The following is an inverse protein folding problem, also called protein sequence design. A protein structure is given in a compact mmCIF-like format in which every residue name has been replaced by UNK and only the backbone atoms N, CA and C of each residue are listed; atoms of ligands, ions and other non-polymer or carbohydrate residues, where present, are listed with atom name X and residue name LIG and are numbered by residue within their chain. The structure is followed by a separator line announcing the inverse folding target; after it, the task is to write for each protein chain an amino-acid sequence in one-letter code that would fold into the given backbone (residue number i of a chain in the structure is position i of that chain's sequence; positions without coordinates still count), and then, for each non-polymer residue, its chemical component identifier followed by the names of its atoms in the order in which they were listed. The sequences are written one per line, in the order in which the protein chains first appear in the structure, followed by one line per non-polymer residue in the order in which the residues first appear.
data_IF_115873812907
#
_entry.id   IF_115873812907
#
_cell.length_a   1.000
_cell.length_b   1.000
_cell.length_c   1.000
_cell.angle_alpha   90.00
_cell.angle_beta   90.00
_cell.angle_gamma   90.00
#
_symmetry.space_group_name_H-M   'P 1'
#
loop_
_entity.id
_entity.type
_entity.pdbx_description
1 polymer ?
#
# COMPACT_ATOMS: atom_id res chain seq x y z
N UNK A 1 -6.09 3.88 29.82
CA UNK A 1 -5.98 4.54 28.43
C UNK A 1 -8.17 5.40 28.71
N UNK A 2 -8.80 4.14 29.36
CA UNK A 2 -10.13 4.18 29.45
C UNK A 2 -10.45 6.36 29.82
N UNK A 3 -9.88 6.70 30.86
CA UNK A 3 -9.72 7.68 31.71
C UNK A 3 -9.48 9.11 30.56
N UNK A 4 -8.92 8.65 29.73
CA UNK A 4 -8.96 10.12 28.57
C UNK A 4 -9.09 9.85 27.32
N UNK A 5 -9.91 9.11 27.18
CA UNK A 5 -11.65 9.07 25.78
C UNK A 5 -12.32 9.54 26.71
N UNK A 6 -12.52 9.14 28.28
CA UNK A 6 -13.50 10.38 28.69
C UNK A 6 -13.80 11.85 29.02
N UNK A 7 -12.45 12.12 29.38
CA UNK A 7 -12.26 13.55 28.77
C UNK A 7 -12.58 14.14 27.64
N UNK A 8 -11.95 14.26 26.70
CA UNK A 8 -12.15 13.58 25.31
C UNK A 8 -13.52 14.23 24.87
N UNK A 9 -14.02 13.11 25.33
CA UNK A 9 -15.78 13.16 25.54
C UNK A 9 -16.05 14.35 25.85
N UNK A 10 -15.50 14.22 27.20
CA UNK A 10 -16.72 15.51 27.64
C UNK A 10 -16.45 16.59 27.13
N UNK A 11 -15.20 17.20 26.67
CA UNK A 11 -14.73 17.99 25.89
C UNK A 11 -15.08 19.24 25.01
N UNK A 12 -15.48 17.39 24.28
CA UNK A 12 -15.90 17.90 22.78
C UNK A 12 -17.42 18.13 23.00
N UNK A 13 -18.27 17.42 24.22
CA UNK A 13 -19.72 17.70 24.12
C UNK A 13 -19.81 19.48 24.54
N UNK A 14 -18.63 19.36 26.16
CA UNK A 14 -18.66 20.55 26.10
C UNK A 14 -18.52 21.83 24.95
N UNK A 15 -17.36 21.93 24.35
CA UNK A 15 -17.59 22.69 23.26
C UNK A 15 -19.02 22.56 22.15
N UNK A 16 -19.16 21.70 22.14
CA UNK A 16 -20.63 21.65 20.87
C UNK A 16 -21.53 22.63 21.49
N UNK A 17 -21.77 22.18 22.90
CA UNK A 17 -22.81 23.10 23.95
C UNK A 17 -22.61 24.55 24.03
N UNK A 18 -21.43 24.92 23.99
CA UNK A 18 -21.09 26.09 24.04
C UNK A 18 -21.27 27.37 22.45
N UNK A 19 -20.84 26.34 21.16
CA UNK A 19 -21.04 27.01 19.93
C UNK A 19 -22.28 26.94 19.39
N UNK A 20 -22.49 28.57 19.24
CA UNK A 20 -23.97 28.70 18.70
C UNK A 20 -23.81 28.80 17.00
N UNK A 21 -24.86 28.23 16.22
CA UNK A 21 -24.55 28.23 15.05
C UNK A 21 -25.08 29.60 14.26
N UNK A 22 -24.72 30.08 13.34
CA UNK A 22 -24.96 31.22 12.41
C UNK A 22 -24.41 32.56 13.45
N UNK A 23 -23.00 32.46 14.18
CA UNK A 23 -22.73 34.02 14.78
C UNK A 23 -21.95 34.72 13.92
N UNK A 24 -21.56 34.16 13.06
CA UNK A 24 -20.64 34.74 11.36
C UNK A 24 -21.40 35.43 10.25
N UNK A 25 -20.88 36.96 10.06
CA UNK A 25 -21.99 37.09 9.36
C UNK A 25 -21.18 36.39 7.80
N UNK A 26 -22.25 36.17 6.84
CA UNK A 26 -21.24 35.98 5.43
C UNK A 26 -20.31 36.31 4.88
N UNK A 27 -19.59 35.57 4.63
CA UNK A 27 -17.88 35.84 3.78
C UNK A 27 -17.39 36.22 4.86
N UNK A 28 -17.48 35.82 6.46
CA UNK A 28 -16.08 36.13 7.40
C UNK A 28 -15.01 35.25 7.15
N UNK A 29 -15.38 33.72 6.80
CA UNK A 29 -14.60 32.69 6.57
C UNK A 29 -13.51 32.68 5.40
N UNK A 30 -14.43 33.87 4.61
CA UNK A 30 -13.04 33.82 3.33
C UNK A 30 -12.21 35.19 3.38
N UNK A 31 -12.98 36.02 3.91
CA UNK A 31 -11.90 37.31 4.81
C UNK A 31 -11.09 36.46 5.60
N UNK A 32 -10.95 35.94 6.35
CA UNK A 32 -10.08 35.23 7.16
C UNK A 32 -9.22 34.40 6.40
N UNK A 33 -9.61 33.41 5.68
CA UNK A 33 -8.42 32.37 4.64
C UNK A 33 -8.03 33.23 3.62
N UNK A 34 -8.64 34.47 3.13
CA UNK A 34 -7.90 35.34 1.97
C UNK A 34 -6.54 36.28 3.51
N UNK A 35 -6.74 36.72 4.24
CA UNK A 35 -5.78 37.40 5.53
C UNK A 35 -5.00 36.31 5.44
N UNK A 36 -5.34 34.61 6.14
CA UNK A 36 -4.05 34.07 6.32
C UNK A 36 -3.07 33.69 4.81
N UNK A 37 -3.70 33.59 3.86
CA UNK A 37 -3.10 33.25 2.63
C UNK A 37 -2.12 34.59 2.54
N UNK A 38 -2.53 35.77 2.64
CA UNK A 38 -1.49 36.87 2.54
C UNK A 38 -0.57 37.12 3.69
N UNK A 39 -0.66 36.42 5.10
CA UNK A 39 0.22 36.53 5.94
C UNK A 39 1.40 35.57 6.04
N UNK A 40 0.79 34.36 5.43
CA UNK A 40 1.68 33.65 5.14
C UNK A 40 2.99 33.10 3.80
N UNK A 41 2.11 33.92 2.59
CA UNK A 41 3.14 34.37 1.51
C UNK A 41 4.09 35.12 1.78
N UNK A 42 4.25 35.68 3.08
CA UNK A 42 5.29 36.38 3.40
C UNK A 42 6.45 35.95 4.09
N UNK A 43 5.59 34.61 4.62
CA UNK A 43 6.59 33.47 5.89
C UNK A 43 6.99 32.62 5.11
N UNK A 44 6.32 32.39 3.87
CA UNK A 44 7.04 31.24 2.72
C UNK A 44 8.29 32.16 1.97
N UNK A 45 8.57 33.19 1.41
CA UNK A 45 9.50 34.31 0.72
C UNK A 45 10.60 34.12 1.54
N UNK A 46 10.01 34.33 3.39
CA UNK A 46 11.18 34.67 4.16
C UNK A 46 11.89 33.08 4.42
N UNK A 47 11.71 32.09 3.80
CA UNK A 47 12.61 30.74 3.77
C UNK A 47 12.69 30.31 5.07
N UNK A 48 11.67 30.58 6.17
CA UNK A 48 11.74 29.71 7.31
C UNK A 48 11.30 28.68 7.56
N UNK A 49 12.20 28.01 7.63
CA UNK A 49 12.20 26.14 7.25
C UNK A 49 11.22 25.39 8.49
N UNK A 50 11.01 26.37 9.64
CA UNK A 50 10.10 25.52 10.55
C UNK A 50 9.10 25.33 10.79
N UNK A 51 8.03 26.20 9.51
CA UNK A 51 6.37 26.06 9.23
C UNK A 51 6.44 25.03 8.76
N UNK A 52 5.16 24.17 9.55
CA UNK A 52 4.53 23.40 8.20
C UNK A 52 3.57 23.60 7.51
N UNK A 53 2.95 23.60 6.73
CA UNK A 53 1.52 24.26 6.04
C UNK A 53 1.11 22.86 5.39
N UNK A 54 -0.28 22.83 5.67
CA UNK A 54 -1.05 21.96 5.59
C UNK A 54 -1.93 22.34 3.61
N UNK A 55 -2.81 21.63 2.69
CA UNK A 55 -3.93 22.15 2.09
C UNK A 55 -4.92 22.42 2.83
N UNK A 56 -5.55 23.38 2.29
CA UNK A 56 -7.33 22.80 2.94
C UNK A 56 -8.07 24.33 1.41
N UNK A 57 -9.01 23.40 1.19
CA UNK A 57 -10.25 23.87 -0.11
C UNK A 57 -10.83 25.04 0.63
N UNK A 58 -11.27 25.97 -0.19
CA UNK A 58 -11.56 26.77 0.56
C UNK A 58 -13.05 26.55 0.43
N UNK A 59 -13.81 26.19 -0.93
CA UNK A 59 -14.68 24.96 -0.85
C UNK A 59 -14.22 23.74 -0.86
N UNK A 60 -14.98 23.24 0.73
CA UNK A 60 -14.49 21.94 0.51
C UNK A 60 -15.43 20.77 -0.26
N UNK A 61 -14.44 19.46 -0.66
CA UNK A 61 -15.11 18.54 -1.58
C UNK A 61 -16.78 18.34 -1.72
N UNK A 62 -17.27 18.12 -0.11
CA UNK A 62 -18.35 17.39 -0.02
C UNK A 62 -19.03 18.69 -0.43
N UNK A 63 -18.85 19.42 -0.91
CA UNK A 63 -19.66 20.59 -1.33
C UNK A 63 -19.45 21.03 -2.87
N UNK A 64 -18.51 20.01 -3.58
CA UNK A 64 -18.50 20.14 -4.75
C UNK A 64 -17.35 21.17 -5.66
N UNK A 65 -16.55 21.09 -4.49
CA UNK A 65 -15.26 22.33 -4.47
C UNK A 65 -14.24 21.42 -5.52
N UNK A 66 -13.32 21.88 -6.21
CA UNK A 66 -12.46 20.93 -7.42
C UNK A 66 -11.18 21.33 -6.71
N UNK A 67 -10.53 20.50 -7.06
CA UNK A 67 -8.80 19.96 -6.49
C UNK A 67 -8.14 21.20 -7.48
N UNK A 68 -8.60 22.41 -8.19
CA UNK A 68 -7.71 23.23 -8.73
C UNK A 68 -7.28 24.40 -7.95
N UNK A 69 -5.57 24.63 -8.18
CA UNK A 69 -5.16 25.63 -7.32
C UNK A 69 -5.69 26.66 -6.42
N UNK A 70 -7.00 27.74 -7.57
CA UNK A 70 -7.56 28.59 -6.79
C UNK A 70 -8.00 28.22 -5.72
N UNK A 71 -8.77 27.60 -5.49
CA UNK A 71 -9.67 26.50 -4.20
C UNK A 71 -8.44 25.75 -3.20
N UNK A 72 -7.07 26.18 -3.34
CA UNK A 72 -6.40 25.70 -2.22
C UNK A 72 -5.62 26.62 -1.62
N UNK A 73 -5.79 26.71 -0.43
CA UNK A 73 -4.97 27.43 0.51
C UNK A 73 -4.18 26.87 1.21
N UNK A 74 -2.73 27.37 1.48
CA UNK A 74 -1.80 26.72 2.02
C UNK A 74 -1.93 27.38 3.42
N UNK A 75 -1.96 26.92 4.62
CA UNK A 75 -2.22 27.05 6.03
C UNK A 75 -1.88 26.62 7.42
N UNK A 76 -1.38 27.23 7.96
CA UNK A 76 -0.61 26.48 9.30
C UNK A 76 -2.22 25.24 9.54
N UNK A 77 -1.48 24.18 10.99
CA UNK A 77 -2.43 23.15 11.22
C UNK A 77 -3.44 24.22 12.28
N UNK A 78 -2.54 25.60 13.03
CA UNK A 78 -3.55 26.29 13.86
C UNK A 78 -4.80 26.92 12.85
N UNK A 79 -4.39 27.53 11.95
CA UNK A 79 -5.38 28.58 10.60
C UNK A 79 -6.38 27.22 10.05
N UNK A 80 -5.71 26.24 9.74
CA UNK A 80 -6.61 25.37 9.07
C UNK A 80 -7.64 24.99 10.09
N UNK A 81 -7.36 24.70 11.14
CA UNK A 81 -8.39 23.80 12.74
C UNK A 81 -9.58 25.38 12.44
N UNK A 82 -9.09 26.77 12.73
CA UNK A 82 -9.67 27.99 12.80
C UNK A 82 -10.49 28.44 11.25
N UNK A 83 -10.18 28.04 10.63
CA UNK A 83 -11.04 27.86 9.05
C UNK A 83 -12.46 26.90 9.38
N UNK A 84 -12.30 25.64 9.85
CA UNK A 84 -13.59 24.90 9.88
C UNK A 84 -14.42 25.39 10.96
N UNK A 85 -13.83 26.05 12.10
CA UNK A 85 -14.75 26.53 13.35
C UNK A 85 -15.48 27.94 12.42
N UNK A 86 -14.96 28.89 12.22
CA UNK A 86 -15.67 29.56 11.31
C UNK A 86 -16.53 29.32 10.57
N UNK A 87 -16.06 28.56 9.32
CA UNK A 87 -17.11 27.69 8.22
C UNK A 87 -18.47 27.37 9.26
N UNK A 88 -18.51 26.40 10.48
CA UNK A 88 -19.50 26.01 11.03
C UNK A 88 -20.10 26.93 11.88
N UNK A 89 -19.03 28.53 12.40
CA UNK A 89 -20.07 29.92 12.81
C UNK A 89 -20.80 30.03 12.15
N UNK A 90 -20.99 30.39 10.53
CA UNK A 90 -21.45 30.93 9.67
C UNK A 90 -22.09 30.27 9.23
N UNK A 91 -22.37 29.11 8.38
CA UNK A 91 -23.09 28.07 7.82
C UNK A 91 -23.62 26.69 8.45
N UNK A 92 -22.98 26.73 9.66
CA UNK A 92 -23.83 25.37 10.73
C UNK A 92 -23.75 24.15 10.08
N UNK A 93 -23.04 23.70 8.87
CA UNK A 93 -22.56 22.30 9.01
C UNK A 93 -22.00 21.82 9.79
N UNK A 94 -22.51 20.29 10.26
CA UNK A 94 -21.50 19.92 11.58
C UNK A 94 -20.39 18.95 11.12
N UNK A 95 -19.54 18.81 9.67
CA UNK A 95 -18.99 18.56 8.90
C UNK A 95 -17.44 19.26 9.55
N UNK A 96 -17.67 20.89 9.39
CA UNK A 96 -16.84 21.43 9.48
C UNK A 96 -16.61 21.78 11.04
N UNK A 97 -17.78 21.16 11.96
CA UNK A 97 -17.60 21.16 13.44
C UNK A 97 -16.73 19.78 13.74
N UNK A 98 -16.72 18.70 13.28
CA UNK A 98 -16.21 17.56 13.43
C UNK A 98 -14.80 17.48 13.05
N UNK A 99 -14.34 18.49 11.59
CA UNK A 99 -13.15 18.94 11.50
C UNK A 99 -12.38 19.67 12.34
N UNK A 100 -12.88 21.00 12.98
CA UNK A 100 -12.48 21.93 14.13
C UNK A 100 -11.91 20.77 15.01
N UNK A 101 -12.72 19.70 15.73
CA UNK A 101 -13.03 19.37 17.19
C UNK A 101 -11.66 17.90 16.77
N UNK A 102 -11.67 17.24 15.26
CA UNK A 102 -10.63 16.36 15.27
C UNK A 102 -9.27 17.20 15.15
N UNK A 103 -9.58 18.23 14.81
CA UNK A 103 -7.98 18.87 14.26
C UNK A 103 -7.08 19.39 15.81
N UNK A 104 -8.48 20.42 16.38
CA UNK A 104 -7.74 20.28 17.82
C UNK A 104 -7.85 19.46 18.69
N UNK A 105 -8.24 17.98 18.68
CA UNK A 105 -7.39 17.38 19.52
C UNK A 105 -6.34 16.36 18.81
N UNK A 106 -5.65 17.35 17.74
CA UNK A 106 -4.69 16.51 17.28
C UNK A 106 -3.63 17.53 17.21
N UNK A 107 -3.75 18.64 18.10
CA UNK A 107 -2.41 19.93 17.71
C UNK A 107 -1.09 19.21 18.89
N UNK A 108 -1.03 18.65 20.08
CA UNK A 108 -0.65 17.78 20.73
C UNK A 108 0.19 16.80 20.85
N UNK A 109 -0.14 15.94 19.58
CA UNK A 109 -0.28 14.59 19.73
C UNK A 109 0.43 13.97 17.95
N UNK A 110 1.19 13.56 18.12
CA UNK A 110 2.12 13.30 16.68
C UNK A 110 1.29 12.32 16.01
N UNK A 111 1.10 12.71 15.01
CA UNK A 111 -0.38 12.32 13.87
C UNK A 111 0.06 10.93 13.97
N UNK A 112 1.21 10.47 13.66
CA UNK A 112 1.10 8.65 13.54
C UNK A 112 0.90 8.03 14.82
N UNK A 113 1.25 8.30 15.98
CA UNK A 113 0.78 8.27 17.42
C UNK A 113 -0.82 8.61 17.39
N UNK A 114 -2.03 9.95 17.18
CA UNK A 114 -3.10 9.54 17.14
C UNK A 114 -3.86 8.87 15.86
N UNK A 115 -2.76 8.75 14.96
CA UNK A 115 -3.72 8.08 13.59
C UNK A 115 -3.62 6.39 14.20
N UNK A 116 -3.07 6.01 14.93
CA UNK A 116 -2.80 4.57 15.32
C UNK A 116 -4.07 3.78 16.82
N UNK A 117 -4.23 5.67 17.44
CA UNK A 117 -4.97 5.31 18.36
C UNK A 117 -6.49 5.64 18.15
N UNK A 118 -6.99 6.41 17.28
CA UNK A 118 -7.93 6.50 16.37
C UNK A 118 -8.50 5.22 15.23
N UNK A 119 -7.66 4.39 15.08
CA UNK A 119 -7.64 3.35 14.67
C UNK A 119 -8.40 2.28 15.51
N UNK A 120 -7.65 2.22 16.24
CA UNK A 120 -7.68 1.34 17.64
C UNK A 120 -9.27 1.69 18.16
N UNK A 121 -9.48 3.29 18.42
CA UNK A 121 -10.60 3.41 19.09
C UNK A 121 -11.64 3.06 18.30
N UNK A 122 -11.45 3.29 16.61
CA UNK A 122 -12.35 2.75 15.87
C UNK A 122 -13.03 1.22 15.99
N UNK A 123 -11.83 0.60 16.00
CA UNK A 123 -11.50 -0.95 16.00
C UNK A 123 -12.55 -1.27 17.07
N UNK A 124 -12.27 -0.44 18.58
CA UNK A 124 -13.04 -0.82 19.31
C UNK A 124 -14.65 -0.70 19.32
N UNK A 125 -15.17 0.48 18.96
CA UNK A 125 -16.17 0.76 18.72
C UNK A 125 -17.07 0.51 17.63
N UNK A 126 -16.28 -0.60 16.65
CA UNK A 126 -16.63 -0.92 16.02
C UNK A 126 -17.43 0.38 14.83
N UNK A 127 -16.62 1.60 14.29
CA UNK A 127 -16.96 2.42 13.52
C UNK A 127 -16.13 2.71 12.58
N UNK A 128 -16.35 2.93 11.04
CA UNK A 128 -15.97 3.47 10.02
C UNK A 128 -15.63 2.47 9.57
N UNK A 129 -13.94 1.91 9.24
CA UNK A 129 -13.25 0.72 8.87
C UNK A 129 -13.88 -0.60 9.42
N UNK A 130 -14.30 -0.61 10.84
CA UNK A 130 -14.69 -1.48 11.34
C UNK A 130 -16.26 -1.84 11.43
N UNK A 131 -16.60 -1.20 10.59
CA UNK A 131 -17.91 -0.93 10.38
C UNK A 131 -18.59 -1.73 9.42
N UNK A 132 -18.94 -2.89 9.13
CA UNK A 132 -19.52 -3.42 7.48
C UNK A 132 -20.70 -2.82 6.97
N UNK A 133 -21.73 -2.13 7.74
CA UNK A 133 -22.46 -1.46 6.93
C UNK A 133 -21.96 -0.30 6.26
N UNK A 134 -21.43 0.66 7.02
CA UNK A 134 -20.39 2.12 6.71
C UNK A 134 -19.72 1.36 5.63
N UNK A 135 -18.43 0.47 5.60
CA UNK A 135 -17.74 -0.30 4.48
C UNK A 135 -18.79 -0.43 3.23
N UNK A 136 -19.76 -0.81 3.06
CA UNK A 136 -20.74 -1.66 1.99
C UNK A 136 -21.05 0.06 1.46
N UNK A 137 -21.80 0.65 2.73
CA UNK A 137 -21.93 2.03 1.66
C UNK A 137 -21.02 2.78 1.07
N UNK A 138 -19.85 2.75 1.88
CA UNK A 138 -18.52 3.77 1.03
C UNK A 138 -18.51 2.94 -0.48
N UNK A 139 -18.35 1.26 -0.16
CA UNK A 139 -18.39 0.84 -1.26
C UNK A 139 -19.07 0.61 -2.68
N UNK A 140 -20.77 1.07 -2.38
CA UNK A 140 -21.21 1.33 -3.20
C UNK A 140 -21.14 2.96 -3.21
N UNK A 141 -20.43 4.32 -2.88
CA UNK A 141 -20.03 5.06 -3.34
C UNK A 141 -18.98 5.42 -4.18
N UNK A 142 -17.77 4.58 -3.99
CA UNK A 142 -16.81 4.65 -4.50
C UNK A 142 -16.79 3.86 -6.22
N UNK A 143 -17.63 3.66 -6.33
CA UNK A 143 -17.42 2.39 -7.64
C UNK A 143 -19.29 2.27 -8.04
N UNK A 144 -18.98 2.36 -9.62
CA UNK A 144 -20.58 1.80 -10.65
C UNK A 144 -20.00 0.29 -10.57
N UNK A 145 -19.06 -0.07 -10.86
CA UNK A 145 -18.18 -1.65 -10.82
C UNK A 145 -17.62 -1.62 -9.68
N UNK A 146 -17.75 -3.01 -8.85
CA UNK A 146 -17.01 -3.16 -7.75
C UNK A 146 -15.35 -3.59 -7.76
N UNK A 147 -14.45 -3.66 -7.29
CA UNK A 147 -13.25 -4.64 -7.38
C UNK A 147 -13.39 -5.58 -7.57
N UNK A 148 -14.27 -6.49 -7.33
CA UNK A 148 -14.95 -7.98 -7.83
C UNK A 148 -15.35 -8.00 -9.46
N UNK A 149 -15.74 -7.38 -9.90
CA UNK A 149 -15.80 -7.00 -11.17
C UNK A 149 -15.56 -7.61 -12.37
N UNK A 150 -13.97 -7.70 -11.80
CA UNK A 150 -12.87 -8.92 -13.01
C UNK A 150 -12.87 -8.29 -14.24
N UNK A 151 -13.25 -6.79 -14.09
CA UNK A 151 -13.15 -6.19 -15.90
C UNK A 151 -11.62 -6.14 -16.76
N UNK A 152 -11.29 -6.41 -17.56
CA UNK A 152 -10.35 -6.75 -18.38
C UNK A 152 -9.05 -5.54 -18.06
N UNK A 153 -8.99 -4.40 -17.46
CA UNK A 153 -8.70 -3.14 -16.51
C UNK A 153 -7.65 -3.79 -15.52
N UNK A 154 -8.85 -4.77 -14.63
CA UNK A 154 -8.32 -4.67 -13.27
C UNK A 154 -7.61 -6.12 -14.07
N UNK A 155 -7.84 -7.32 -14.63
CA UNK A 155 -7.00 -8.59 -14.27
C UNK A 155 -5.97 -7.77 -15.19
N UNK A 156 -5.30 -6.77 -16.00
CA UNK A 156 -4.64 -6.40 -16.53
C UNK A 156 -3.51 -5.40 -15.31
N UNK A 157 -4.18 -5.03 -14.71
CA UNK A 157 -3.54 -4.41 -12.95
C UNK A 157 -3.33 -5.89 -12.36
N UNK A 158 -3.98 -6.40 -11.85
CA UNK A 158 -3.46 -7.51 -11.28
C UNK A 158 -2.01 -8.42 -11.74
N UNK A 159 -2.59 -8.51 -13.12
CA UNK A 159 -1.39 -9.41 -14.02
C UNK A 159 0.28 -8.32 -13.95
N UNK A 160 -0.09 -7.20 -14.30
CA UNK A 160 1.04 -6.17 -13.62
C UNK A 160 1.85 -6.06 -12.34
N UNK A 161 0.72 -6.31 -11.60
CA UNK A 161 0.90 -6.10 -9.94
C UNK A 161 1.96 -8.07 -10.07
N UNK A 162 0.73 -8.95 -10.59
CA UNK A 162 1.95 -10.43 -10.54
C UNK A 162 3.21 -10.22 -11.09
N UNK A 163 3.33 -9.66 -12.28
CA UNK A 163 4.34 -9.83 -12.90
C UNK A 163 5.55 -8.79 -12.72
N UNK A 164 5.24 -7.48 -12.16
CA UNK A 164 6.35 -6.58 -11.45
C UNK A 164 6.98 -7.51 -10.06
N UNK A 165 5.83 -7.35 -9.18
CA UNK A 165 5.88 -7.70 -8.12
C UNK A 165 6.17 -8.65 -7.28
N UNK A 166 5.72 -9.70 -8.19
CA UNK A 166 5.61 -11.41 -8.01
C UNK A 166 7.15 -11.85 -7.77
N UNK A 167 7.90 -11.39 -8.79
CA UNK A 167 9.29 -12.28 -8.60
C UNK A 167 10.11 -11.41 -7.74
N UNK A 168 9.72 -10.14 -7.50
CA UNK A 168 11.14 -9.88 -6.45
C UNK A 168 10.28 -10.05 -4.93
N UNK A 169 8.68 -10.21 -4.55
CA UNK A 169 8.45 -10.90 -3.02
C UNK A 169 8.61 -12.24 -2.73
N UNK A 170 8.26 -12.76 -4.10
CA UNK A 170 8.77 -14.31 -4.14
C UNK A 170 10.08 -14.55 -3.58
N UNK A 171 11.34 -14.04 -4.45
CA UNK A 171 12.27 -14.33 -4.13
C UNK A 171 12.70 -14.06 -2.46
N UNK A 172 11.91 -13.05 -2.11
CA UNK A 172 12.22 -12.36 -0.47
C UNK A 172 11.53 -13.75 0.24
N UNK A 173 10.11 -14.36 0.29
CA UNK A 173 9.93 -15.39 0.44
C UNK A 173 9.98 -16.66 0.28
N UNK A 174 11.11 -16.86 0.00
CA UNK A 174 11.90 -18.41 -0.81
C UNK A 174 12.01 -18.66 0.73
N UNK A 175 11.90 -20.43 0.85
CA UNK A 175 12.13 -20.81 1.90
C UNK A 175 13.83 -21.26 2.05
N UNK A 176 14.65 -20.93 3.49
CA UNK A 176 15.69 -20.86 3.45
C UNK A 176 16.14 -22.48 3.31
N UNK A 177 15.46 -23.58 2.97
CA UNK A 177 15.94 -24.56 2.65
C UNK A 177 16.09 -24.82 0.90
N UNK A 178 15.21 -23.68 0.04
CA UNK A 178 14.90 -23.97 -1.07
C UNK A 178 16.49 -22.33 -1.71
N UNK A 179 16.89 -21.77 -0.42
CA UNK A 179 17.83 -20.52 -0.51
C UNK A 179 19.22 -21.61 -0.60
N UNK A 180 18.95 -22.31 -0.08
CA UNK A 180 20.59 -23.21 0.19
C UNK A 180 20.96 -24.04 -0.79
N UNK A 181 19.49 -24.69 -1.45
CA UNK A 181 19.64 -25.50 -2.74
C UNK A 181 20.19 -24.66 -3.89
N UNK A 182 19.65 -23.50 -4.06
CA UNK A 182 19.59 -23.01 -4.79
C UNK A 182 21.12 -22.26 -5.07
N UNK A 183 21.81 -21.84 -4.05
CA UNK A 183 23.21 -21.54 -3.49
C UNK A 183 24.25 -22.15 -3.92
N UNK A 184 23.90 -24.07 -4.75
CA UNK A 184 24.86 -24.92 -4.83
C UNK A 184 24.90 -25.06 -6.22
N UNK A 185 26.06 -25.77 -6.84
CA UNK A 185 26.17 -26.58 -8.68
C UNK A 185 25.14 -27.64 -8.37
N UNK A 186 24.40 -28.17 -9.19
CA UNK A 186 23.20 -29.13 -9.40
C UNK A 186 23.98 -29.88 -10.61
N UNK A 187 23.90 -30.79 -10.45
CA UNK A 187 24.05 -31.99 -11.42
C UNK A 187 23.10 -32.79 -11.87
N UNK A 188 21.97 -32.39 -13.34
CA UNK A 188 20.61 -32.65 -13.71
C UNK A 188 21.44 -34.13 -14.27
N UNK A 189 20.44 -35.33 -14.14
CA UNK A 189 21.08 -36.56 -14.80
C UNK A 189 19.63 -37.05 -15.56
N UNK A 190 19.58 -37.14 -16.77
CA UNK A 190 18.22 -37.92 -17.49
C UNK A 190 18.61 -39.47 -17.44
N UNK A 191 18.50 -40.31 -17.13
CA UNK A 191 18.42 -41.27 -17.15
C UNK A 191 18.34 -42.55 -18.50
N UNK A 192 16.98 -41.74 -19.29
CA UNK A 192 16.86 -42.14 -20.40
C UNK A 192 17.81 -42.09 -21.58
N UNK A 193 18.34 -41.41 -21.81
CA UNK A 193 19.84 -40.88 -22.76
C UNK A 193 20.98 -40.47 -21.81
N UNK A 194 21.35 -41.27 -20.77
CA UNK A 194 22.58 -40.91 -20.04
C UNK A 194 23.21 -40.02 -20.13
N UNK A 195 22.49 -38.48 -19.87
CA UNK A 195 22.90 -37.03 -20.47
C UNK A 195 23.01 -36.42 -18.97
N UNK A 196 24.48 -36.26 -18.72
CA UNK A 196 24.55 -35.14 -17.58
C UNK A 196 24.22 -33.91 -18.07
N UNK A 197 24.05 -32.64 -16.76
CA UNK A 197 23.92 -31.46 -17.29
C UNK A 197 24.14 -30.65 -16.21
N UNK A 198 25.24 -29.84 -15.40
CA UNK A 198 25.50 -29.10 -14.63
C UNK A 198 25.08 -27.45 -14.83
N UNK A 199 24.04 -27.38 -14.11
CA UNK A 199 23.56 -25.67 -13.62
C UNK A 199 24.33 -25.19 -12.84
N UNK A 200 24.66 -23.85 -12.98
CA UNK A 200 25.68 -23.19 -11.91
C UNK A 200 24.82 -22.82 -10.70
N UNK A 201 25.37 -22.12 -10.07
CA UNK A 201 24.40 -21.12 -8.89
C UNK A 201 23.26 -19.97 -9.36
N UNK A 202 22.18 -20.11 -8.46
CA UNK A 202 21.13 -19.48 -9.32
C UNK A 202 20.04 -19.00 -8.37
N UNK A 203 19.59 -17.80 -8.47
CA UNK A 203 18.48 -16.71 -7.72
C UNK A 203 17.60 -17.58 -7.94
N UNK A 204 16.73 -17.82 -8.28
CA UNK A 204 15.51 -18.82 -8.46
C UNK A 204 15.43 -20.24 -9.22
N UNK A 205 14.09 -20.96 -8.85
CA UNK A 205 14.25 -21.81 -9.42
C UNK A 205 13.99 -22.18 -11.11
N UNK A 206 13.04 -21.19 -11.43
CA UNK A 206 13.37 -20.77 -12.77
C UNK A 206 14.23 -20.28 -13.37
N UNK A 207 15.46 -19.59 -13.53
CA UNK A 207 16.69 -19.95 -13.27
C UNK A 207 17.16 -20.89 -14.19
N UNK A 208 17.32 -21.94 -12.90
CA UNK A 208 17.44 -23.18 -13.31
C UNK A 208 17.08 -24.19 -14.21
N UNK A 209 16.22 -24.09 -14.99
CA UNK A 209 15.06 -24.54 -15.43
C UNK A 209 15.54 -23.85 -17.14
N UNK A 210 15.89 -22.45 -17.02
CA UNK A 210 16.31 -21.08 -17.89
C UNK A 210 17.91 -22.13 -18.52
N UNK A 211 18.61 -22.48 -17.78
CA UNK A 211 19.64 -22.74 -17.67
C UNK A 211 19.66 -24.61 -18.21
N UNK A 212 19.11 -25.30 -17.64
CA UNK A 212 18.71 -26.45 -18.13
C UNK A 212 18.53 -26.57 -19.40
N UNK A 213 17.73 -26.04 -20.05
CA UNK A 213 16.90 -25.39 -21.04
C UNK A 213 18.11 -25.16 -22.32
N UNK A 214 18.49 -24.07 -22.18
CA UNK A 214 19.53 -23.76 -22.44
C UNK A 214 20.98 -24.49 -23.06
N UNK A 215 21.37 -25.27 -21.52
CA UNK A 215 22.45 -26.08 -21.94
C UNK A 215 21.74 -27.55 -23.17
N UNK A 216 20.56 -27.78 -22.93
CA UNK A 216 20.27 -29.04 -23.59
C UNK A 216 20.18 -28.56 -25.00
N UNK A 217 19.60 -27.45 -25.33
CA UNK A 217 19.57 -26.82 -26.81
C UNK A 217 20.79 -26.09 -27.90
N UNK A 218 22.30 -26.31 -26.62
CA UNK A 218 23.48 -26.37 -26.80
C UNK A 218 23.90 -28.03 -27.39
N UNK A 219 23.32 -29.16 -26.34
CA UNK A 219 23.58 -30.14 -26.84
C UNK A 219 22.93 -30.76 -27.83
N UNK A 220 21.95 -30.26 -28.35
CA UNK A 220 21.01 -30.64 -29.43
C UNK A 220 20.05 -31.51 -28.39
N UNK A 221 19.79 -31.56 -27.79
CA UNK A 221 19.01 -32.19 -26.89
C UNK A 221 17.70 -31.91 -26.21
N UNK A 222 17.41 -30.53 -26.96
CA UNK A 222 16.28 -29.84 -26.36
C UNK A 222 14.75 -30.99 -26.43
N UNK A 223 14.42 -31.88 -26.87
CA UNK A 223 13.49 -32.72 -26.59
C UNK A 223 13.48 -33.37 -25.35
N UNK A 224 14.08 -33.02 -24.61
CA UNK A 224 14.56 -34.04 -23.31
C UNK A 224 13.92 -33.15 -22.46
N UNK A 225 14.29 -31.75 -22.79
CA UNK A 225 13.19 -30.46 -21.40
C UNK A 225 12.89 -29.70 -22.45
N UNK A 226 11.66 -29.60 -23.05
CA UNK A 226 11.08 -28.12 -24.20
C UNK A 226 10.81 -26.99 -23.56
N UNK A 227 10.76 -26.04 -24.53
CA UNK A 227 10.71 -24.92 -24.62
C UNK A 227 9.39 -24.67 -23.36
N UNK A 228 8.47 -24.86 -23.98
CA UNK A 228 7.05 -25.45 -22.94
C UNK A 228 6.93 -26.04 -21.50
N UNK A 229 8.05 -26.84 -21.67
CA UNK A 229 8.17 -27.99 -20.40
C UNK A 229 9.23 -27.11 -19.50
N UNK A 230 9.70 -26.14 -19.83
CA UNK A 230 10.20 -24.97 -18.79
C UNK A 230 9.24 -23.74 -18.60
N UNK A 231 8.72 -23.27 -19.91
CA UNK A 231 7.53 -22.50 -19.38
C UNK A 231 6.70 -23.09 -18.22
N UNK A 232 5.96 -24.28 -18.12
CA UNK A 232 5.27 -24.64 -17.03
C UNK A 232 6.10 -25.06 -15.81
N UNK A 233 7.18 -25.76 -15.88
CA UNK A 233 8.10 -25.58 -14.86
C UNK A 233 8.06 -24.36 -13.87
N UNK A 234 8.30 -23.36 -14.48
CA UNK A 234 8.64 -22.17 -14.03
C UNK A 234 7.02 -21.31 -13.30
N UNK A 235 5.79 -22.00 -14.05
CA UNK A 235 4.98 -21.93 -13.39
C UNK A 235 4.74 -22.23 -11.78
N UNK A 236 5.43 -22.84 -11.46
CA UNK A 236 5.09 -24.05 -10.02
C UNK A 236 4.60 -25.36 -10.80
N UNK A 237 5.30 -26.55 -10.17
CA UNK A 237 5.25 -27.66 -11.13
C UNK A 237 5.91 -28.74 -10.32
N UNK A 238 5.82 -30.18 -10.54
CA UNK A 238 6.55 -31.61 -9.93
C UNK A 238 7.94 -30.96 -9.96
N UNK A 239 8.59 -30.45 -11.40
CA UNK A 239 9.87 -30.41 -11.25
C UNK A 239 10.43 -29.31 -9.99
N UNK A 240 9.91 -28.21 -9.30
CA UNK A 240 10.19 -27.72 -8.04
C UNK A 240 10.35 -28.74 -7.17
N UNK A 241 9.59 -29.97 -6.96
CA UNK A 241 9.96 -30.67 -6.27
C UNK A 241 10.95 -31.88 -6.14
N UNK A 242 11.73 -31.91 -7.20
CA UNK A 242 12.97 -32.52 -7.82
C UNK A 242 14.29 -31.44 -7.11
N UNK A 243 13.82 -29.83 -7.45
CA UNK A 243 15.20 -29.26 -6.58
C UNK A 243 14.64 -29.38 -5.00
N UNK A 244 14.03 -28.80 -5.02
CA UNK A 244 13.52 -29.73 -3.23
C UNK A 244 13.69 -30.37 -2.67
N UNK A 245 14.45 -31.76 -3.34
CA UNK A 245 14.33 -33.00 -2.66
C UNK A 245 12.95 -33.59 -2.73
N UNK A 246 12.12 -33.22 -2.00
CA UNK A 246 10.36 -33.81 -2.51
C UNK A 246 10.41 -34.85 -3.00
N UNK A 247 10.85 -34.81 -4.60
CA UNK A 247 10.74 -36.21 -5.25
C UNK A 247 12.25 -36.06 -5.82
N UNK A 248 12.69 -37.39 -6.02
CA UNK A 248 13.79 -37.95 -6.16
C UNK A 248 13.89 -37.94 -8.14
N UNK A 249 13.05 -38.21 -8.65
CA UNK A 249 13.01 -38.30 -9.95
C UNK A 249 11.51 -38.22 -10.75
N UNK A 250 11.38 -36.83 -11.71
CA UNK A 250 10.53 -36.71 -12.70
C UNK A 250 10.71 -36.66 -13.96
N UNK A 251 9.87 -37.23 -14.77
CA UNK A 251 10.11 -37.00 -16.45
C UNK A 251 11.96 -37.51 -16.65
N UNK A 252 12.23 -38.62 -16.46
CA UNK A 252 13.29 -39.32 -16.51
C UNK A 252 14.87 -38.49 -15.91
N UNK A 253 14.46 -37.48 -15.23
CA UNK A 253 15.36 -35.86 -14.74
C UNK A 253 15.48 -36.27 -13.05
N UNK A 254 16.97 -36.41 -12.86
CA UNK A 254 17.22 -36.61 -11.19
C UNK A 254 18.21 -35.53 -11.07
N UNK A 255 18.22 -34.99 -9.68
CA UNK A 255 20.00 -34.46 -9.23
C UNK A 255 20.35 -35.12 -8.47
N UNK A 256 22.03 -35.81 -9.34
CA UNK A 256 22.53 -36.44 -8.87
C UNK A 256 23.95 -36.08 -7.80
N UNK A 257 23.36 -35.32 -7.67
CA UNK A 257 24.62 -34.36 -6.53
C UNK A 257 24.70 -32.97 -6.78
N UNK A 258 25.12 -32.16 -5.64
CA UNK A 258 25.19 -30.79 -5.42
C UNK A 258 25.99 -30.37 -4.55
N UNK A 259 26.86 -29.64 -5.31
CA UNK A 259 28.24 -29.00 -4.40
C UNK A 259 27.99 -27.17 -4.18
N UNK A 260 28.71 -27.40 -3.36
CA UNK A 260 29.34 -25.67 -2.82
C UNK A 260 29.96 -25.05 -4.21
N UNK A 261 29.86 -23.73 -4.67
CA UNK A 261 30.72 -22.89 -5.61
C UNK A 261 32.48 -23.06 -4.86
N UNK A 262 33.26 -22.99 -5.74
CA UNK A 262 34.86 -23.15 -5.26
C UNK A 262 34.47 -21.88 -4.34
N UNK A 263 35.26 -22.03 -3.30
CA UNK A 263 36.01 -20.28 -2.61
C UNK A 263 36.49 -19.63 -3.94
N UNK A 264 35.90 -18.35 -4.28
CA UNK A 264 36.37 -17.45 -5.29
C UNK A 264 37.59 -16.13 -3.90
#
# INVERSE_FOLDING_TARGET
MQQNLSLQTKRNRHIRDRIQKKLLSSGTTDRYIQHCVSENKNKITSGSSNLCFEKHHIIPRFLGGADDPENIAFLTPRQHALVHLFRYLEFGDENDLRAYILRTATLDVDLSSHGKRMAEYNRQVGNTFWNSEFQSEQGKKGGQKGGSANTPLQQEAHSRVGTKWGPIVGLENQSQALRDVLSQIMVFYHEGENVKVEIPVCKTAAEVFDCLNSKLVVLGKEHLFSKEMAKKAKGGGPMYGLIRGSKKRIYGWSIIDRRSPPET
#
